data_IF_312238906055
#
_entry.id   IF_312238906055
#
_cell.length_a   1.000
_cell.length_b   1.000
_cell.length_c   1.000
_cell.angle_alpha   90.00
_cell.angle_beta   90.00
_cell.angle_gamma   90.00
#
_symmetry.space_group_name_H-M   'P 1'
#
loop_
_entity.id
_entity.type
_entity.pdbx_description
1 polymer ?
#
# COMPACT_ATOMS: atom_id res chain seq x y z
N UNK A 1 -0.39 -2.80 23.36
CA UNK A 1 -1.06 -3.75 21.44
C UNK A 1 -1.05 -2.53 20.48
N UNK A 2 -0.47 -2.08 19.73
CA UNK A 2 -0.21 -0.94 18.42
C UNK A 2 -0.27 -1.24 16.97
N UNK A 3 0.07 -2.41 16.70
CA UNK A 3 0.92 -2.51 15.65
C UNK A 3 0.02 -2.06 14.85
N UNK A 4 -1.10 -2.73 14.50
CA UNK A 4 -2.81 -2.59 13.03
C UNK A 4 -3.01 -1.56 12.97
N UNK A 5 -2.85 -0.40 13.65
CA UNK A 5 -2.67 0.93 13.54
C UNK A 5 -1.46 1.72 12.49
N UNK A 6 -0.50 1.62 13.54
CA UNK A 6 0.78 1.54 12.91
C UNK A 6 0.76 1.28 11.29
N UNK A 7 0.57 0.18 11.22
CA UNK A 7 0.85 -0.29 10.05
C UNK A 7 0.07 0.43 8.64
N UNK A 8 -1.29 0.27 8.72
CA UNK A 8 -2.12 0.86 8.15
C UNK A 8 -1.84 2.36 7.62
N UNK A 9 -0.66 3.24 9.02
CA UNK A 9 -0.75 4.74 9.04
C UNK A 9 0.77 4.25 7.86
N UNK A 10 1.34 3.78 7.80
CA UNK A 10 2.58 3.60 7.32
C UNK A 10 2.55 2.79 5.81
N UNK A 11 2.05 1.36 5.81
CA UNK A 11 2.03 0.70 4.54
C UNK A 11 0.90 0.33 3.88
N UNK A 12 -0.29 1.49 4.57
CA UNK A 12 -1.80 0.86 3.61
C UNK A 12 -2.20 1.67 2.48
N UNK A 13 -2.93 1.63 1.78
CA UNK A 13 -3.26 1.91 0.72
C UNK A 13 -3.13 3.25 0.27
N UNK A 14 -4.24 4.32 1.46
CA UNK A 14 -4.00 5.66 1.29
C UNK A 14 -2.60 6.21 1.18
N UNK A 15 -1.89 5.81 1.88
CA UNK A 15 -0.68 5.87 2.20
C UNK A 15 0.32 5.99 1.16
N UNK A 16 0.33 5.04 0.02
CA UNK A 16 0.44 4.32 -0.85
C UNK A 16 0.47 5.27 -1.99
N UNK A 17 -0.97 5.52 -2.35
CA UNK A 17 -1.40 6.60 -3.25
C UNK A 17 -1.50 8.00 -2.73
N UNK A 18 -0.82 8.68 -1.76
CA UNK A 18 -0.12 9.62 -1.48
C UNK A 18 0.66 10.00 -2.24
N UNK A 19 1.78 9.13 -2.79
CA UNK A 19 3.12 9.53 -3.07
C UNK A 19 2.97 8.69 -4.81
N UNK A 20 4.14 9.49 -5.75
CA UNK A 20 4.33 9.16 -7.01
C UNK A 20 4.68 7.98 -6.62
N UNK A 21 5.73 7.59 -5.94
CA UNK A 21 6.65 6.08 -6.26
C UNK A 21 5.79 5.04 -5.64
N UNK A 22 4.78 5.19 -4.35
CA UNK A 22 4.01 4.80 -3.95
C UNK A 22 3.04 3.98 -4.85
N UNK A 23 2.01 5.46 -6.11
CA UNK A 23 1.23 4.79 -6.79
C UNK A 23 1.69 3.51 -8.06
N UNK A 24 2.85 4.12 -8.17
CA UNK A 24 3.56 2.87 -9.29
C UNK A 24 4.06 1.61 -8.32
N UNK A 25 3.94 1.38 -7.25
CA UNK A 25 4.34 0.50 -6.62
C UNK A 25 2.79 -0.44 -6.90
N UNK A 26 1.87 0.13 -6.31
CA UNK A 26 -0.02 -0.44 -6.31
C UNK A 26 0.26 -0.51 -8.32
N UNK A 27 0.34 0.23 -9.31
CA UNK A 27 0.58 -0.37 -10.57
C UNK A 27 0.90 -1.42 -10.84
N UNK A 28 2.35 -1.69 -10.40
CA UNK A 28 3.03 -2.85 -10.36
C UNK A 28 2.41 -3.94 -9.70
N UNK A 29 1.84 -3.63 -8.61
CA UNK A 29 1.28 -5.15 -7.76
C UNK A 29 -0.21 -5.14 -8.72
N UNK A 30 -0.76 -4.29 -9.42
CA UNK A 30 -1.81 -4.80 -10.07
C UNK A 30 -1.47 -5.71 -11.63
N UNK A 31 -0.22 -4.65 -11.69
CA UNK A 31 0.18 -5.69 -13.14
C UNK A 31 0.62 -7.49 -12.90
N UNK A 32 0.63 -7.05 -11.74
CA UNK A 32 1.02 -8.90 -11.59
C UNK A 32 0.27 -9.54 -10.55
N UNK A 33 -0.94 -8.99 -10.65
CA UNK A 33 -2.44 -9.96 -10.31
C UNK A 33 -2.08 -9.64 -8.92
N UNK A 34 -1.71 -9.11 -8.07
CA UNK A 34 -1.53 -9.88 -6.18
C UNK A 34 -3.01 -9.60 -6.20
N UNK A 35 -3.86 -10.33 -5.17
CA UNK A 35 -5.14 -10.44 -4.62
C UNK A 35 -4.92 -9.43 -4.07
N UNK A 36 -4.11 -9.08 -2.94
CA UNK A 36 -3.70 -7.91 -1.84
C UNK A 36 -2.62 -7.01 -2.24
N UNK A 37 -2.76 -5.56 -2.47
CA UNK A 37 -1.79 -4.28 -2.63
C UNK A 37 -1.63 -3.77 -2.54
N UNK A 38 -2.03 -3.53 -0.99
CA UNK A 38 -1.34 -2.73 0.41
C UNK A 38 -1.30 -3.49 1.84
N UNK A 39 -0.99 -3.11 2.98
CA UNK A 39 -0.83 -3.97 3.50
C UNK A 39 -2.32 -3.43 5.07
#
# INVERSE_FOLDING_TARGET
MEGSIQKKKRHGFLKRMQTRSGKKIIKRRRSKGRKRLAA
#
